data_IF_163596952822
#
_entry.id   IF_163596952822
#
_cell.length_a   1.000
_cell.length_b   1.000
_cell.length_c   1.000
_cell.angle_alpha   90.00
_cell.angle_beta   90.00
_cell.angle_gamma   90.00
#
_symmetry.space_group_name_H-M   'P 1'
#
loop_
_entity.id
_entity.type
_entity.pdbx_description
1 polymer ?
#
# COMPACT_ATOMS: atom_id res chain seq x y z
N UNK A 1 -13.44 10.66 11.16
CA UNK A 1 -13.42 10.58 12.55
C UNK A 1 -14.76 10.85 13.08
N UNK A 2 -15.89 11.53 12.78
CA UNK A 2 -17.14 11.11 13.35
C UNK A 2 -18.18 9.95 13.10
N UNK A 3 -17.42 9.41 12.18
CA UNK A 3 -18.49 8.20 11.59
C UNK A 3 -17.44 7.15 11.77
N UNK A 4 -16.32 7.05 12.62
CA UNK A 4 -15.83 5.83 13.58
C UNK A 4 -16.15 6.05 14.89
N UNK A 5 -16.70 6.98 15.32
CA UNK A 5 -17.28 7.22 16.69
C UNK A 5 -18.71 7.19 16.86
N UNK A 6 -19.43 7.35 15.99
CA UNK A 6 -21.02 6.44 15.67
C UNK A 6 -21.24 5.48 15.89
N UNK A 7 -22.84 5.12 16.63
CA UNK A 7 -23.23 4.06 16.53
C UNK A 7 -23.17 3.44 15.04
N UNK A 8 -23.01 4.03 13.56
CA UNK A 8 -22.72 3.23 12.67
C UNK A 8 -21.35 2.69 12.33
N UNK A 9 -20.47 3.81 12.84
CA UNK A 9 -19.12 2.97 13.15
C UNK A 9 -18.47 1.52 13.54
N UNK A 10 -19.51 1.75 14.57
CA UNK A 10 -19.75 0.37 16.06
C UNK A 10 -20.28 -1.16 14.89
N UNK A 11 -21.08 -0.66 13.51
CA UNK A 11 -21.81 -1.93 12.93
C UNK A 11 -20.33 -2.69 12.56
N UNK A 12 -20.67 -3.60 12.65
CA UNK A 12 -19.63 -5.04 11.78
C UNK A 12 -20.70 -5.25 10.57
N UNK A 13 -19.93 -5.12 9.44
CA UNK A 13 -19.91 -5.77 8.12
C UNK A 13 -19.55 -6.72 8.48
N UNK A 14 -20.81 -8.13 8.21
CA UNK A 14 -20.90 -10.01 8.32
C UNK A 14 -20.87 -9.84 6.73
N UNK A 15 -19.80 -10.80 6.27
CA UNK A 15 -20.40 -11.12 4.89
C UNK A 15 -20.64 -12.33 4.81
N UNK A 16 -21.94 -12.72 5.08
CA UNK A 16 -21.68 -14.68 5.18
C UNK A 16 -20.64 -15.25 4.26
N UNK A 17 -20.00 -16.67 4.88
CA UNK A 17 -19.17 -17.36 3.96
C UNK A 17 -18.21 -16.68 4.34
N UNK A 18 -17.76 -15.58 4.75
CA UNK A 18 -15.96 -15.21 4.74
C UNK A 18 -15.60 -15.16 6.61
N UNK A 19 -14.78 -15.52 6.79
CA UNK A 19 -14.00 -15.64 7.60
C UNK A 19 -13.44 -14.07 8.01
N UNK A 20 -13.79 -13.92 9.28
CA UNK A 20 -12.89 -12.46 9.68
C UNK A 20 -11.59 -12.29 10.18
N UNK A 21 -11.02 -11.52 10.00
CA UNK A 21 -9.37 -11.36 9.79
C UNK A 21 -9.22 -11.19 12.00
N UNK A 22 -8.28 -11.08 11.62
CA UNK A 22 -7.10 -10.71 13.30
C UNK A 22 -6.96 -8.63 12.94
N UNK A 23 -7.03 -7.96 14.07
CA UNK A 23 -6.49 -7.03 13.30
C UNK A 23 -5.14 -6.40 12.96
N UNK A 24 -4.34 -7.46 13.11
CA UNK A 24 -2.63 -7.57 12.83
C UNK A 24 -3.01 -8.19 11.16
N UNK A 25 -3.58 -8.75 10.92
CA UNK A 25 -3.71 -9.72 9.69
C UNK A 25 -4.64 -8.55 8.95
N UNK A 26 -5.37 -7.76 9.16
CA UNK A 26 -6.25 -6.99 8.32
C UNK A 26 -5.64 -5.48 8.04
N UNK A 27 -4.45 -4.91 9.51
CA UNK A 27 -3.74 -3.69 9.15
C UNK A 27 -2.53 -4.31 8.12
N UNK A 28 -1.86 -5.66 8.07
CA UNK A 28 -0.95 -6.27 7.23
C UNK A 28 -1.33 -6.18 5.81
N UNK A 29 -2.66 -6.46 5.48
CA UNK A 29 -3.09 -6.74 4.37
C UNK A 29 -3.49 -5.59 3.92
N UNK A 30 -3.95 -4.77 4.28
CA UNK A 30 -4.25 -2.78 4.11
C UNK A 30 -3.00 -2.41 3.79
N UNK A 31 -2.19 -2.15 4.50
CA UNK A 31 -1.03 -2.01 4.52
C UNK A 31 -0.02 -1.94 3.18
N UNK A 32 0.30 -3.46 2.97
CA UNK A 32 0.71 -4.13 1.78
C UNK A 32 -0.09 -3.60 0.22
N UNK A 33 -0.94 -3.11 0.78
CA UNK A 33 -1.84 -2.60 -0.58
C UNK A 33 -1.68 -1.58 -1.02
N UNK A 34 -1.22 -0.33 0.18
CA UNK A 34 -1.60 0.96 -0.34
C UNK A 34 0.11 1.51 -0.39
N UNK A 35 1.27 0.62 0.19
CA UNK A 35 2.08 1.26 0.87
C UNK A 35 3.51 -0.35 0.60
N UNK A 36 3.50 -0.51 -1.08
CA UNK A 36 4.08 -1.07 -1.36
C UNK A 36 5.56 -1.15 -1.64
N UNK A 37 6.23 -1.35 -2.73
CA UNK A 37 7.42 -1.20 -3.12
C UNK A 37 7.87 0.53 -3.15
N UNK A 38 6.47 1.19 -3.72
CA UNK A 38 6.80 2.73 -3.79
C UNK A 38 6.75 3.20 -2.52
N UNK A 39 6.84 3.14 -1.27
CA UNK A 39 6.89 3.55 -0.29
C UNK A 39 8.75 3.29 0.26
N UNK A 40 8.86 2.38 -0.26
CA UNK A 40 10.76 2.29 -0.48
C UNK A 40 11.54 2.84 -1.05
N UNK A 41 10.83 3.37 -2.54
CA UNK A 41 11.49 3.85 -3.43
C UNK A 41 11.64 5.40 -3.24
N UNK A 42 10.36 5.99 -2.64
CA UNK A 42 10.70 7.09 -2.55
C UNK A 42 10.96 7.48 -1.02
N UNK A 43 10.69 6.81 -0.31
CA UNK A 43 11.21 7.38 0.96
C UNK A 43 12.47 7.58 1.16
N UNK A 44 13.54 7.13 -0.22
CA UNK A 44 15.11 7.19 0.17
C UNK A 44 15.65 8.87 -0.72
N UNK A 45 14.18 8.93 -1.93
CA UNK A 45 14.46 9.39 -2.85
C UNK A 45 13.38 11.11 -2.75
N UNK A 46 12.43 10.78 -1.76
CA UNK A 46 11.76 12.21 -2.23
C UNK A 46 11.60 13.47 -1.30
N UNK A 47 12.57 13.24 -0.19
CA UNK A 47 13.14 14.29 0.55
C UNK A 47 14.30 14.93 -0.70
N UNK A 48 15.16 14.44 -1.41
CA UNK A 48 16.16 15.03 -2.01
C UNK A 48 15.46 15.85 -3.01
N UNK A 49 14.18 15.38 -3.94
CA UNK A 49 13.34 16.03 -4.75
C UNK A 49 13.18 17.32 -4.01
N UNK A 50 12.66 17.79 -3.01
CA UNK A 50 12.38 19.20 -2.10
C UNK A 50 13.40 19.73 -1.79
N UNK A 51 14.46 19.07 -2.01
CA UNK A 51 15.60 19.56 -1.50
C UNK A 51 16.48 19.96 -2.58
N UNK A 52 16.70 19.32 -3.43
CA UNK A 52 17.21 20.16 -5.42
C UNK A 52 15.87 21.03 -5.69
N UNK A 53 15.08 21.03 -5.64
CA UNK A 53 13.90 21.92 -6.29
C UNK A 53 13.02 22.71 -5.15
N UNK A 54 13.42 23.01 -4.43
CA UNK A 54 12.80 24.48 -3.64
C UNK A 54 11.42 24.92 -4.35
N UNK A 55 10.55 25.18 -3.18
CA UNK A 55 9.47 26.07 -3.80
C UNK A 55 9.99 27.72 -3.19
N UNK A 56 11.33 27.78 -2.41
CA UNK A 56 11.38 28.72 -1.87
C UNK A 56 12.88 28.14 -1.08
N UNK A 57 14.15 29.48 -1.47
CA UNK A 57 15.53 28.65 -0.76
C UNK A 57 15.33 28.81 0.81
N UNK A 58 14.60 29.43 1.49
CA UNK A 58 14.87 29.98 2.99
C UNK A 58 13.43 28.58 3.68
N UNK A 59 13.38 28.09 3.11
CA UNK A 59 12.04 26.80 3.98
C UNK A 59 12.52 25.62 3.07
N UNK A 60 14.00 25.10 2.34
CA UNK A 60 14.33 24.11 2.04
C UNK A 60 14.20 23.21 2.60
N UNK A 61 14.98 23.21 3.72
CA UNK A 61 15.02 21.98 4.47
C UNK A 61 14.03 21.87 5.50
N UNK A 62 13.56 22.84 5.53
CA UNK A 62 11.95 22.02 6.02
C UNK A 62 11.21 21.48 5.70
N UNK A 63 10.99 22.38 4.32
CA UNK A 63 10.45 21.55 3.41
C UNK A 63 10.76 20.26 2.46
N UNK A 64 12.43 20.13 2.30
CA UNK A 64 12.37 18.74 2.47
C UNK A 64 12.72 17.60 3.58
N UNK A 65 12.22 17.82 4.28
CA UNK A 65 11.84 16.96 5.87
C UNK A 65 10.17 16.59 6.08
N UNK A 66 9.85 17.81 5.81
CA UNK A 66 8.57 17.60 6.26
C UNK A 66 7.17 17.05 5.28
N UNK A 67 7.25 17.88 3.80
CA UNK A 67 6.64 17.25 2.30
C UNK A 67 6.48 15.45 2.89
N UNK A 68 8.20 14.68 2.54
CA UNK A 68 7.50 13.52 2.27
C UNK A 68 6.82 12.79 3.80
N UNK A 69 7.19 13.61 4.91
CA UNK A 69 6.09 12.81 5.88
C UNK A 69 4.56 12.87 5.72
N UNK A 70 4.38 14.10 5.42
CA UNK A 70 3.25 14.89 5.48
C UNK A 70 2.26 13.74 4.03
N UNK A 71 3.73 13.88 3.17
CA UNK A 71 2.56 12.69 2.03
C UNK A 71 2.79 11.25 2.31
N UNK A 72 2.77 10.46 3.15
CA UNK A 72 2.93 9.19 3.68
C UNK A 72 2.51 9.07 4.71
N UNK A 73 2.28 9.98 5.63
CA UNK A 73 1.56 9.63 6.73
C UNK A 73 0.22 9.78 6.50
N UNK A 74 -0.50 11.28 7.40
CA UNK A 74 -2.14 11.45 7.37
C UNK A 74 -2.70 11.75 5.85
N UNK A 75 -1.68 12.11 4.99
CA UNK A 75 -2.76 13.07 3.96
C UNK A 75 -2.99 11.69 2.79
N UNK A 76 -1.78 10.70 2.70
CA UNK A 76 -1.81 9.46 1.67
C UNK A 76 -3.40 8.66 2.12
N UNK A 77 -2.83 8.18 3.79
CA UNK A 77 -4.30 7.50 4.13
C UNK A 77 -5.38 8.12 4.29
N UNK A 78 -5.61 9.23 4.26
CA UNK A 78 -6.87 10.28 4.25
C UNK A 78 -7.71 9.97 3.15
N UNK A 79 -7.19 10.04 1.97
CA UNK A 79 -7.32 9.70 0.20
C UNK A 79 -8.05 8.70 0.38
N UNK A 80 -7.37 6.96 1.11
CA UNK A 80 -8.56 6.01 1.25
C UNK A 80 -9.76 5.87 1.99
N UNK A 81 -9.34 6.88 3.29
CA UNK A 81 -10.94 6.73 4.26
C UNK A 81 -12.16 7.24 3.29
N UNK A 82 -12.28 8.18 1.92
CA UNK A 82 -13.53 8.46 1.48
C UNK A 82 -13.72 7.27 0.49
N UNK A 83 -13.57 6.75 -0.26
CA UNK A 83 -13.67 5.73 -0.91
C UNK A 83 -14.39 4.36 0.45
N UNK A 84 -13.42 3.90 1.73
CA UNK A 84 -13.79 2.97 2.28
C UNK A 84 -15.13 3.33 3.12
N UNK A 85 -15.24 4.26 3.55
CA UNK A 85 -16.34 4.45 4.07
C UNK A 85 -18.27 4.95 2.99
N UNK A 86 -17.70 5.04 1.76
CA UNK A 86 -18.41 5.33 1.00
C UNK A 86 -18.89 3.76 0.78
N UNK A 87 -18.19 2.51 0.24
CA UNK A 87 -17.87 1.32 -0.06
C UNK A 87 -18.88 0.98 1.61
N UNK A 88 -18.33 0.54 2.41
CA UNK A 88 -18.90 0.51 4.03
C UNK A 88 -19.96 0.86 4.06
N UNK A 89 -20.62 1.95 4.04
CA UNK A 89 -22.32 2.60 3.99
C UNK A 89 -23.09 2.12 2.94
N UNK A 90 -22.22 1.50 1.62
CA UNK A 90 -23.28 0.99 0.34
C UNK A 90 -23.61 -0.74 1.34
N UNK A 91 -22.47 -1.42 1.36
CA UNK A 91 -22.71 -2.66 2.16
C UNK A 91 -23.55 -2.62 3.21
N UNK A 92 -23.45 -1.77 4.18
CA UNK A 92 -24.30 -1.58 5.41
C UNK A 92 -26.13 -1.88 5.16
N UNK A 93 -26.32 -0.96 3.70
CA UNK A 93 -27.55 -0.40 3.17
C UNK A 93 -27.95 -1.82 2.22
N UNK A 94 -27.12 -2.60 2.17
CA UNK A 94 -27.33 -3.68 1.14
C UNK A 94 -26.56 -5.06 1.12
N UNK A 95 -26.54 -5.85 2.27
CA UNK A 95 -25.90 -6.72 2.67
C UNK A 95 -25.64 -7.78 1.65
N UNK A 96 -26.23 -7.67 0.19
CA UNK A 96 -26.56 -9.25 -0.76
C UNK A 96 -26.32 -8.29 -1.74
N UNK A 97 -25.70 -6.94 -1.94
CA UNK A 97 -24.78 -6.33 -2.96
C UNK A 97 -23.69 -7.35 -3.68
N UNK A 98 -23.61 -7.40 -4.86
CA UNK A 98 -22.41 -8.04 -5.72
C UNK A 98 -21.12 -6.94 -5.51
N UNK A 99 -20.21 -7.96 -5.32
CA UNK A 99 -18.94 -7.61 -4.30
C UNK A 99 -18.17 -6.60 -5.55
N UNK A 100 -18.79 -6.33 -6.31
CA UNK A 100 -18.14 -5.15 -7.59
C UNK A 100 -18.42 -4.62 -7.42
N UNK A 101 -17.60 -3.16 -8.15
CA UNK A 101 -17.52 -2.11 -7.66
C UNK A 101 -18.43 -1.48 -8.02
N UNK A 102 -19.35 -1.79 -9.41
CA UNK A 102 -20.51 -1.46 -9.82
C UNK A 102 -22.00 -2.08 -8.85
N UNK A 103 -21.54 -3.25 -8.53
CA UNK A 103 -23.07 -3.94 -7.47
C UNK A 103 -22.88 -2.58 -6.12
N UNK A 104 -21.57 -2.50 -5.26
CA UNK A 104 -21.44 -1.69 -4.55
C UNK A 104 -22.01 -0.56 -4.64
N UNK A 105 -21.77 -0.02 -5.68
CA UNK A 105 -22.55 1.50 -6.06
C UNK A 105 -23.80 2.10 -6.49
N UNK A 106 -24.14 0.60 -7.68
CA UNK A 106 -25.47 1.13 -8.30
C UNK A 106 -26.41 0.13 -7.97
N UNK A 107 -27.29 0.91 -7.33
CA UNK A 107 -28.48 0.08 -6.80
C UNK A 107 -29.24 -0.87 -7.84
N UNK A 108 -29.66 -0.05 -9.10
CA UNK A 108 -30.62 -0.63 -10.09
C UNK A 108 -30.06 -0.52 -11.40
N UNK A 109 -29.08 0.21 -12.02
CA UNK A 109 -28.53 -0.20 -12.99
C UNK A 109 -27.87 -1.22 -13.45
N UNK A 110 -28.88 -1.90 -14.57
CA UNK A 110 -28.16 -3.14 -15.55
C UNK A 110 -27.54 -2.59 -16.97
N UNK A 111 -26.59 -2.98 -16.96
CA UNK A 111 -26.48 -3.10 -18.84
C UNK A 111 -24.77 -2.97 -18.74
N UNK A 112 -24.99 -2.53 -20.63
CA UNK A 112 -23.23 -2.19 -20.50
C UNK A 112 -22.69 -1.20 -19.34
N UNK A 113 -22.99 -0.06 -19.28
CA UNK A 113 -22.46 0.79 -18.26
C UNK A 113 -21.88 0.20 -16.94
N UNK A 114 -22.65 -1.10 -16.54
CA UNK A 114 -22.02 -1.80 -15.53
C UNK A 114 -20.68 -2.13 -15.81
N UNK A 115 -20.81 -2.95 -17.18
CA UNK A 115 -19.91 -3.94 -17.35
C UNK A 115 -18.33 -2.99 -17.93
N UNK A 116 -18.79 -1.36 -18.07
CA UNK A 116 -17.95 -0.79 -18.72
C UNK A 116 -17.44 0.11 -17.18
N UNK A 117 -18.08 0.23 -16.18
CA UNK A 117 -17.39 0.73 -14.42
C UNK A 117 -16.60 -0.65 -14.11
N UNK A 118 -17.07 -2.09 -14.48
CA UNK A 118 -16.03 -2.76 -13.38
C UNK A 118 -14.80 -3.16 -14.52
N UNK A 119 -14.99 -3.24 -15.71
CA UNK A 119 -13.47 -3.70 -16.69
C UNK A 119 -12.56 -2.40 -16.26
N UNK A 120 -13.48 -0.57 -15.89
CA UNK A 120 -12.72 0.63 -15.60
C UNK A 120 -11.75 0.36 -14.43
N UNK A 121 -12.61 0.00 -13.51
CA UNK A 121 -11.88 -0.40 -12.06
C UNK A 121 -10.82 -1.71 -12.41
N UNK A 122 -11.19 -2.46 -13.02
CA UNK A 122 -10.07 -3.68 -12.54
C UNK A 122 -9.25 -3.41 -13.44
N UNK A 123 -9.23 -2.99 -14.72
CA UNK A 123 -7.92 -1.66 -15.69
C UNK A 123 -7.40 -0.75 -14.88
N UNK A 124 -7.64 -0.07 -13.48
CA UNK A 124 -7.28 0.96 -12.72
C UNK A 124 -6.50 0.23 -11.85
N UNK A 125 -6.92 -1.11 -11.46
CA UNK A 125 -6.18 -2.10 -10.42
C UNK A 125 -5.43 -2.73 -11.48
N UNK A 126 -5.39 -3.36 -11.92
CA UNK A 126 -3.98 -4.07 -12.62
C UNK A 126 -3.16 -3.09 -13.48
N UNK A 127 -3.25 -1.65 -13.65
CA UNK A 127 -1.96 -0.36 -13.99
C UNK A 127 -1.20 -0.45 -12.82
N UNK A 128 -2.07 0.09 -11.58
CA UNK A 128 -1.80 0.29 -10.35
C UNK A 128 -0.68 -1.03 -10.17
N UNK A 129 -1.08 -2.20 -9.84
CA UNK A 129 -0.42 -3.10 -9.19
C UNK A 129 0.91 -3.61 -10.46
N UNK A 130 0.93 -3.04 -11.92
CA UNK A 130 1.76 -2.86 -12.71
C UNK A 130 3.35 -2.05 -13.01
N UNK A 131 2.67 -0.33 -12.24
CA UNK A 131 3.76 0.11 -11.76
C UNK A 131 4.42 0.21 -10.76
N UNK A 132 3.41 -0.54 -9.31
CA UNK A 132 4.17 -1.14 -8.66
C UNK A 132 5.01 -2.08 -8.69
N UNK A 133 5.07 -2.99 -9.53
CA UNK A 133 5.79 -4.17 -10.00
C UNK A 133 7.34 -4.01 -10.80
N UNK A 134 7.02 -2.73 -11.71
CA UNK A 134 7.74 -1.94 -12.35
C UNK A 134 8.64 -1.37 -11.50
N UNK A 135 8.71 -0.41 -10.52
CA UNK A 135 9.29 0.31 -9.37
C UNK A 135 10.20 -0.84 -8.51
N UNK A 136 9.49 -2.10 -8.39
CA UNK A 136 10.45 -3.11 -7.68
C UNK A 136 11.40 -3.62 -7.97
N UNK A 137 11.41 -4.08 -9.21
CA UNK A 137 11.95 -4.81 -10.26
C UNK A 137 13.55 -4.63 -10.00
N UNK A 138 13.68 -2.90 -10.35
CA UNK A 138 14.97 -2.58 -10.91
C UNK A 138 16.04 -2.41 -8.95
N UNK A 139 14.85 -2.03 -8.35
CA UNK A 139 15.45 -1.79 -6.52
C UNK A 139 16.16 -2.75 -6.09
N UNK A 140 14.96 -4.14 -6.49
CA UNK A 140 15.67 -5.56 -6.15
C UNK A 140 16.72 -6.13 -6.46
N UNK A 141 16.98 -5.77 -7.86
CA UNK A 141 18.11 -5.81 -8.69
C UNK A 141 19.03 -5.39 -8.48
N UNK A 142 19.22 -4.24 -7.82
CA UNK A 142 20.15 -3.07 -7.66
C UNK A 142 20.67 -3.78 -5.90
N UNK A 143 19.77 -4.00 -5.23
CA UNK A 143 20.05 -4.53 -4.23
C UNK A 143 20.87 -5.59 -3.94
N UNK A 144 20.33 -6.90 -4.48
CA UNK A 144 21.32 -8.03 -5.13
C UNK A 144 22.59 -7.98 -5.25
N UNK A 145 22.22 -7.03 -6.40
CA UNK A 145 23.64 -6.92 -7.52
C UNK A 145 24.47 -6.01 -6.34
N UNK A 146 24.36 -5.30 -5.27
CA UNK A 146 25.36 -4.97 -4.38
C UNK A 146 25.61 -5.41 -3.09
N UNK A 147 24.59 -6.65 -2.53
CA UNK A 147 24.96 -7.82 -1.37
C UNK A 147 26.12 -8.39 -2.45
N UNK A 148 26.00 -9.02 -3.32
CA UNK A 148 26.56 -10.50 -3.89
C UNK A 148 27.58 -9.50 -4.70
N UNK A 149 28.43 -8.07 -5.42
CA UNK A 149 28.90 -7.65 -5.88
C UNK A 149 29.06 -7.79 -7.50
N UNK A 150 27.49 -8.64 -7.91
CA UNK A 150 27.29 -9.03 -9.12
C UNK A 150 27.24 -7.85 -10.15
N UNK A 151 27.53 -7.72 -11.41
CA UNK A 151 27.10 -6.35 -12.23
C UNK A 151 25.26 -6.28 -12.41
N UNK A 152 24.90 -5.42 -12.59
CA UNK A 152 23.71 -5.26 -12.63
C UNK A 152 23.48 -5.34 -14.42
N UNK A 153 22.51 -6.12 -14.62
CA UNK A 153 22.41 -7.01 -15.99
C UNK A 153 20.73 -6.99 -16.30
N UNK A 154 20.21 -7.00 -17.23
CA UNK A 154 19.15 -7.55 -17.67
C UNK A 154 18.49 -8.93 -17.14
N UNK A 155 19.35 -9.46 -17.54
CA UNK A 155 19.19 -10.78 -16.65
C UNK A 155 18.83 -11.03 -15.35
N UNK A 156 19.51 -10.55 -14.64
CA UNK A 156 19.47 -10.17 -13.37
C UNK A 156 17.74 -9.52 -12.82
N UNK A 157 17.25 -8.72 -13.36
CA UNK A 157 15.92 -7.92 -13.64
C UNK A 157 14.23 -8.55 -14.09
N UNK A 158 15.06 -9.83 -15.16
CA UNK A 158 14.14 -10.74 -15.77
C UNK A 158 14.53 -11.59 -14.07
N UNK A 159 15.56 -12.05 -13.35
CA UNK A 159 15.37 -13.35 -12.69
C UNK A 159 14.68 -13.04 -11.39
N UNK A 160 14.49 -11.09 -11.34
CA UNK A 160 13.53 -10.59 -9.96
C UNK A 160 12.67 -10.95 -10.12
N UNK A 161 11.71 -10.77 -11.71
CA UNK A 161 10.91 -10.22 -11.74
C UNK A 161 10.09 -11.92 -11.70
N UNK A 162 11.14 -12.84 -12.31
CA UNK A 162 10.57 -14.04 -13.08
C UNK A 162 10.31 -14.94 -10.84
N UNK A 163 10.82 -14.31 -9.85
CA UNK A 163 10.72 -15.13 -9.22
C UNK A 163 10.01 -14.27 -8.08
N UNK A 164 9.49 -12.88 -8.49
CA UNK A 164 8.57 -12.32 -7.86
C UNK A 164 6.96 -12.49 -8.41
N UNK A 165 7.01 -12.93 -9.95
CA UNK A 165 5.87 -13.57 -10.48
C UNK A 165 5.29 -14.38 -10.01
N UNK A 166 6.35 -15.86 -9.27
CA UNK A 166 6.22 -17.13 -8.89
C UNK A 166 5.84 -17.20 -7.29
N UNK A 167 6.40 -15.82 -6.42
CA UNK A 167 5.66 -15.71 -5.69
C UNK A 167 4.21 -15.14 -5.10
N UNK A 168 3.70 -14.29 -6.04
CA UNK A 168 2.75 -13.54 -6.32
C UNK A 168 1.59 -14.33 -6.64
N UNK A 169 1.92 -15.16 -7.97
CA UNK A 169 0.83 -16.47 -8.34
C UNK A 169 0.93 -17.50 -7.19
N UNK A 170 1.66 -17.94 -6.34
CA UNK A 170 1.35 -19.10 -5.79
C UNK A 170 0.61 -18.41 -4.52
N UNK A 171 0.90 -16.98 -3.95
CA UNK A 171 0.13 -16.47 -3.12
C UNK A 171 -1.57 -16.41 -3.45
N UNK A 172 -1.53 -15.84 -4.64
CA UNK A 172 -3.39 -15.66 -5.15
C UNK A 172 -3.80 -16.99 -5.31
N UNK A 173 -2.98 -18.07 -6.28
CA UNK A 173 -3.30 -19.35 -6.64
C UNK A 173 -3.96 -20.14 -4.47
N UNK A 174 -3.00 -19.92 -3.65
CA UNK A 174 -3.53 -20.39 -1.92
C UNK A 174 -4.43 -19.40 -1.48
N UNK A 175 -5.14 -18.61 -2.35
CA UNK A 175 -6.39 -17.04 -1.67
C UNK A 175 -6.01 -16.78 -1.17
N UNK A 176 -6.61 -15.91 -0.40
CA UNK A 176 -6.62 -14.88 0.38
C UNK A 176 -6.51 -15.05 1.73
N UNK A 177 -6.80 -16.28 2.38
CA UNK A 177 -6.45 -16.50 3.99
C UNK A 177 -5.17 -17.37 3.52
N UNK A 178 -4.64 -18.24 2.82
CA UNK A 178 -3.84 -18.80 3.05
C UNK A 178 -2.19 -18.27 2.43
N UNK A 179 -2.36 -17.40 1.45
CA UNK A 179 -1.56 -17.20 0.22
C UNK A 179 -1.67 -15.10 0.98
N UNK A 180 -1.77 -14.32 0.15
CA UNK A 180 -2.19 -13.03 0.71
C UNK A 180 -1.91 -12.70 2.31
N UNK A 181 -2.88 -13.23 2.47
CA UNK A 181 -3.18 -12.58 4.51
C UNK A 181 -1.40 -13.06 4.97
N UNK A 182 -1.08 -14.38 4.66
CA UNK A 182 0.21 -15.03 5.25
C UNK A 182 1.29 -14.07 4.20
N UNK A 183 1.54 -13.62 3.38
CA UNK A 183 2.57 -12.58 2.44
C UNK A 183 2.49 -11.69 3.25
N UNK A 184 1.97 -10.62 3.47
CA UNK A 184 1.63 -9.80 3.80
C UNK A 184 1.81 -9.86 5.63
N UNK A 185 1.32 -10.79 6.52
CA UNK A 185 1.61 -11.18 7.99
C UNK A 185 3.48 -11.00 7.99
N UNK A 186 3.74 -11.22 6.57
CA UNK A 186 5.50 -11.39 7.14
C UNK A 186 5.99 -10.49 6.45
N UNK A 187 5.30 -9.88 5.27
CA UNK A 187 5.75 -8.72 5.04
C UNK A 187 5.98 -7.46 6.13
N UNK A 188 4.45 -7.31 6.74
CA UNK A 188 5.06 -6.28 8.13
C UNK A 188 5.83 -6.52 9.17
N UNK A 189 6.26 -8.48 9.33
CA UNK A 189 6.87 -8.46 10.55
C UNK A 189 8.57 -8.12 9.84
N UNK A 190 8.65 -7.94 8.66
CA UNK A 190 10.39 -7.92 8.38
C UNK A 190 10.30 -5.80 7.82
N UNK A 191 9.30 -5.85 7.92
CA UNK A 191 8.97 -4.18 7.92
C UNK A 191 8.95 -3.88 9.11
N UNK A 192 8.96 -3.98 10.45
CA UNK A 192 8.78 -3.86 11.94
C UNK A 192 10.57 -4.24 11.99
N UNK A 193 11.13 -5.16 12.01
CA UNK A 193 12.45 -5.66 11.97
C UNK A 193 13.28 -4.63 11.37
N UNK A 194 13.13 -4.23 10.31
CA UNK A 194 14.12 -3.57 9.27
C UNK A 194 13.79 -1.86 10.03
N UNK A 195 12.41 -1.59 10.29
CA UNK A 195 12.49 -0.07 11.25
C UNK A 195 13.46 -0.65 12.43
N UNK A 196 12.68 -1.67 13.35
CA UNK A 196 13.86 -1.54 14.37
C UNK A 196 15.38 -1.57 14.61
N UNK A 197 15.39 -2.21 13.26
CA UNK A 197 17.23 -1.97 12.95
C UNK A 197 17.98 -0.89 12.92
N UNK A 198 17.30 -0.05 11.65
CA UNK A 198 17.89 1.01 11.36
C UNK A 198 17.53 2.55 12.38
N UNK A 199 16.45 2.12 13.76
CA UNK A 199 16.34 3.06 15.03
C UNK A 199 17.42 2.63 15.75
N UNK A 200 18.19 1.36 16.06
CA UNK A 200 19.11 0.85 17.36
C UNK A 200 20.26 1.06 16.57
N UNK A 201 20.79 0.90 15.22
CA UNK A 201 22.32 0.69 14.54
C UNK A 201 22.40 1.86 13.91
N UNK A 202 21.51 2.63 13.72
CA UNK A 202 21.02 4.07 12.97
C UNK A 202 21.58 5.40 13.92
N UNK A 203 21.59 6.59 13.76
CA UNK A 203 21.61 7.78 14.15
C UNK A 203 20.36 8.12 14.81
N UNK A 204 20.17 7.10 16.24
CA UNK A 204 18.85 7.43 17.13
C UNK A 204 18.48 8.08 17.49
N UNK A 205 19.49 9.29 17.85
CA UNK A 205 18.84 10.91 18.38
C UNK A 205 18.22 11.21 17.04
N UNK A 206 19.28 11.50 16.19
CA UNK A 206 19.08 12.15 14.95
C UNK A 206 17.28 11.88 14.51
N UNK A 207 17.09 10.58 14.35
CA UNK A 207 15.95 9.66 13.61
C UNK A 207 14.82 10.39 14.87
N UNK A 208 14.97 10.72 16.10
CA UNK A 208 13.79 10.57 17.28
C UNK A 208 13.66 11.95 17.27
N UNK A 209 14.84 12.95 16.93
CA UNK A 209 15.12 14.64 17.43
C UNK A 209 14.08 15.51 15.88
N UNK A 210 14.15 14.62 15.06
CA UNK A 210 14.12 15.21 13.95
C UNK A 210 12.18 14.54 13.21
N UNK A 211 11.88 13.73 14.01
CA UNK A 211 10.18 13.01 14.03
C UNK A 211 9.75 14.22 14.74
N UNK A 212 10.36 14.38 16.19
CA UNK A 212 9.60 15.14 16.97
C UNK A 212 9.24 16.64 16.57
N UNK A 213 10.29 17.05 15.93
CA UNK A 213 10.06 18.22 14.90
C UNK A 213 9.88 18.73 13.38
N UNK A 214 9.39 17.46 13.11
CA UNK A 214 8.54 17.79 11.76
C UNK A 214 6.85 17.25 11.88
#
# INVERSE_FOLDING_TARGET
MIIGVSPIGSNKIIIPGRSTYSYFSWGSMLFATGMGAALLYWSTYEWLVYYTNPITEDTKLLNSRSYPLFHWMFTGWALYILPTVAFALSLLRNNNAPLTFSGILLKKQSGIFRIILDLFFIGAILTGAGVGLALSFPLMSAAVSKIFSIEPTIYLDFLMLFICTIIVCTSVYLGVQNGIKRLSNANIILVIIFLLLVLFIGPTQYILSNTANS
#
